data_IF_324190313570
#
_entry.id   IF_324190313570
#
_cell.length_a   1.000
_cell.length_b   1.000
_cell.length_c   1.000
_cell.angle_alpha   90.00
_cell.angle_beta   90.00
_cell.angle_gamma   90.00
#
_symmetry.space_group_name_H-M   'P 1'
#
loop_
_entity.id
_entity.type
_entity.pdbx_description
1 polymer ?
#
# COMPACT_ATOMS: atom_id res chain seq x y z
N UNK A 1 -27.92 19.64 -3.72
CA UNK A 1 -26.47 18.31 -3.62
C UNK A 1 -25.26 18.84 -4.44
N UNK A 2 -24.23 18.36 -3.16
CA UNK A 2 -23.13 18.90 -3.53
C UNK A 2 -22.20 17.45 -4.34
N UNK A 3 -22.48 17.33 -5.49
CA UNK A 3 -21.61 16.30 -6.34
C UNK A 3 -20.57 15.92 -6.72
N UNK A 4 -19.82 15.36 -6.77
CA UNK A 4 -18.05 14.80 -6.71
C UNK A 4 -18.01 14.52 -8.53
N UNK A 5 -18.76 14.22 -8.85
CA UNK A 5 -19.03 13.88 -10.04
C UNK A 5 -19.38 15.51 -10.80
N UNK A 6 -18.59 15.48 -11.77
CA UNK A 6 -18.61 16.31 -12.74
C UNK A 6 -19.91 15.80 -13.63
N UNK A 7 -20.32 16.72 -14.19
CA UNK A 7 -20.81 16.03 -15.38
C UNK A 7 -20.38 15.46 -16.62
N UNK A 8 -19.61 14.39 -17.20
CA UNK A 8 -19.02 14.25 -18.51
C UNK A 8 -20.10 14.37 -19.85
N UNK A 9 -19.45 15.18 -20.63
CA UNK A 9 -20.15 15.06 -21.89
C UNK A 9 -19.57 14.33 -23.11
N UNK A 10 -20.63 13.89 -23.52
CA UNK A 10 -20.75 12.43 -24.68
C UNK A 10 -21.23 12.70 -25.52
N UNK A 11 -20.50 12.49 -26.87
CA UNK A 11 -21.48 12.63 -27.79
C UNK A 11 -22.85 11.96 -28.24
N UNK A 12 -23.64 12.12 -29.26
CA UNK A 12 -24.21 11.70 -29.86
C UNK A 12 -24.36 10.39 -30.28
N UNK A 13 -22.92 9.87 -30.38
CA UNK A 13 -22.54 8.44 -30.08
C UNK A 13 -21.98 7.46 -29.13
N UNK A 14 -22.38 8.13 -28.04
CA UNK A 14 -22.10 7.95 -26.38
C UNK A 14 -20.70 7.78 -26.30
N UNK A 15 -20.14 8.71 -27.22
CA UNK A 15 -18.50 8.26 -26.41
C UNK A 15 -17.82 9.74 -25.91
N UNK A 16 -17.20 9.65 -24.79
CA UNK A 16 -17.04 10.76 -24.23
C UNK A 16 -15.98 11.86 -24.90
N UNK A 17 -16.53 13.23 -24.14
CA UNK A 17 -15.56 14.00 -25.63
C UNK A 17 -14.13 14.50 -24.52
N UNK A 18 -13.02 14.14 -24.95
CA UNK A 18 -11.74 14.64 -24.02
C UNK A 18 -11.36 15.56 -24.23
N UNK A 19 -10.75 16.05 -23.22
CA UNK A 19 -10.30 18.23 -23.05
C UNK A 19 -9.04 17.98 -24.44
N UNK A 20 -8.56 19.30 -24.32
CA UNK A 20 -7.73 19.28 -25.16
C UNK A 20 -6.10 18.88 -24.02
N UNK A 21 -5.59 17.95 -25.14
CA UNK A 21 -4.54 17.36 -24.79
C UNK A 21 -4.71 16.09 -23.46
N UNK A 22 -6.21 15.70 -23.52
CA UNK A 22 -6.41 14.88 -23.13
C UNK A 22 -6.29 13.63 -23.23
N UNK A 23 -5.59 12.69 -22.74
CA UNK A 23 -5.65 10.86 -23.31
C UNK A 23 -5.99 10.07 -23.05
N UNK A 24 -6.89 8.87 -23.52
CA UNK A 24 -7.09 7.82 -23.32
C UNK A 24 -6.04 6.94 -22.18
N UNK A 25 -6.29 6.11 -21.02
CA UNK A 25 -5.10 5.37 -20.81
C UNK A 25 -5.44 4.00 -20.61
N UNK A 26 -6.78 3.78 -19.99
CA UNK A 26 -7.22 2.20 -20.39
C UNK A 26 -8.48 1.96 -19.89
N UNK A 27 -9.34 1.27 -20.35
CA UNK A 27 -10.92 1.25 -19.97
C UNK A 27 -11.14 -0.18 -19.29
N UNK A 28 -12.36 -0.25 -18.46
CA UNK A 28 -12.77 -1.51 -17.51
C UNK A 28 -13.99 -1.28 -17.77
N UNK A 29 -15.06 -2.61 -17.58
CA UNK A 29 -16.45 -2.75 -17.90
C UNK A 29 -16.66 -3.31 -16.85
N UNK A 30 -18.26 -2.94 -16.94
CA UNK A 30 -19.08 -3.67 -16.14
C UNK A 30 -18.42 -3.07 -14.76
N UNK A 31 -18.05 -1.76 -14.08
CA UNK A 31 -17.49 -1.11 -13.09
C UNK A 31 -18.72 -0.72 -12.08
N UNK A 32 -18.56 -0.90 -10.93
CA UNK A 32 -19.94 -0.43 -9.93
C UNK A 32 -18.74 0.98 -9.05
N UNK A 33 -19.63 2.41 -9.05
CA UNK A 33 -18.63 3.17 -8.38
C UNK A 33 -19.71 3.25 -6.84
N UNK A 34 -18.71 2.82 -6.04
CA UNK A 34 -19.37 2.78 -4.34
C UNK A 34 -19.07 3.18 -3.54
N UNK A 35 -19.24 4.82 -3.25
CA UNK A 35 -18.58 6.15 -2.10
C UNK A 35 -19.22 5.46 -1.02
N UNK A 36 -18.33 5.51 -0.14
CA UNK A 36 -18.33 4.86 1.47
C UNK A 36 -19.91 5.73 2.04
N UNK A 37 -19.87 7.32 1.86
CA UNK A 37 -20.96 8.02 2.37
C UNK A 37 -22.50 7.35 1.45
N UNK A 38 -23.06 6.74 1.70
CA UNK A 38 -24.42 6.40 0.71
C UNK A 38 -25.06 7.36 1.02
N UNK A 39 -25.40 8.45 2.41
CA UNK A 39 -26.30 8.96 2.81
C UNK A 39 -26.68 10.29 1.54
N UNK A 40 -25.71 10.74 0.69
CA UNK A 40 -25.56 12.06 -0.16
C UNK A 40 -25.05 11.51 -1.65
N UNK A 41 -24.63 10.33 -2.21
CA UNK A 41 -24.33 10.23 -3.17
C UNK A 41 -25.15 8.95 -3.76
N UNK A 42 -25.21 8.66 -5.11
CA UNK A 42 -25.85 7.92 -5.99
C UNK A 42 -25.13 6.33 -6.23
N UNK A 43 -25.14 5.92 -5.94
CA UNK A 43 -24.55 4.34 -6.57
C UNK A 43 -24.82 4.32 -8.40
N UNK A 44 -23.63 4.29 -8.58
CA UNK A 44 -23.32 4.16 -9.93
C UNK A 44 -22.76 2.76 -10.40
N UNK A 45 -23.66 2.05 -10.95
CA UNK A 45 -23.42 0.59 -11.12
C UNK A 45 -23.54 -0.07 -12.49
N UNK A 46 -22.46 -0.55 -13.14
CA UNK A 46 -22.83 -1.52 -14.43
C UNK A 46 -21.96 -0.49 -15.31
N UNK A 47 -20.93 0.28 -15.42
CA UNK A 47 -20.78 1.28 -16.72
C UNK A 47 -19.60 1.41 -17.02
N UNK A 48 -19.09 1.64 -18.09
CA UNK A 48 -17.88 1.80 -18.58
C UNK A 48 -17.23 3.01 -17.69
N UNK A 49 -16.08 2.38 -16.59
CA UNK A 49 -14.94 3.22 -16.35
C UNK A 49 -13.82 3.49 -17.30
N UNK A 50 -13.57 4.99 -17.52
CA UNK A 50 -12.53 5.12 -18.43
C UNK A 50 -10.93 5.88 -17.69
N UNK A 51 -10.18 5.68 -17.84
CA UNK A 51 -9.20 5.99 -17.41
C UNK A 51 -8.32 7.05 -18.43
N UNK A 52 -8.46 8.52 -17.74
CA UNK A 52 -7.76 9.31 -19.01
C UNK A 52 -6.48 9.70 -18.15
N UNK A 53 -5.64 10.50 -18.48
CA UNK A 53 -4.57 11.73 -18.21
C UNK A 53 -5.06 12.73 -17.44
N UNK A 54 -6.04 13.02 -17.22
CA UNK A 54 -7.10 14.31 -16.69
C UNK A 54 -7.84 13.86 -15.59
N UNK A 55 -8.79 12.73 -15.81
CA UNK A 55 -10.14 12.58 -15.04
C UNK A 55 -10.33 10.70 -15.19
N UNK A 56 -11.12 10.37 -14.12
CA UNK A 56 -12.00 9.28 -14.00
C UNK A 56 -13.11 9.45 -14.95
N UNK A 57 -13.56 8.84 -16.14
CA UNK A 57 -14.58 8.87 -16.77
C UNK A 57 -15.86 7.77 -16.57
N UNK A 58 -16.85 7.76 -15.61
CA UNK A 58 -17.59 6.76 -15.95
C UNK A 58 -19.00 7.27 -17.03
N UNK A 59 -19.33 5.57 -17.77
CA UNK A 59 -20.03 5.86 -18.45
C UNK A 59 -21.28 4.82 -18.12
N UNK A 60 -22.61 5.25 -18.00
CA UNK A 60 -24.00 4.26 -17.88
C UNK A 60 -23.39 3.31 -19.06
N UNK A 61 -24.00 2.21 -18.54
CA UNK A 61 -24.06 0.98 -19.81
C UNK A 61 -25.71 1.35 -20.11
N UNK A 62 -25.73 0.85 -21.30
CA UNK A 62 -26.94 0.71 -22.28
C UNK A 62 -28.58 0.27 -21.64
N UNK A 63 -28.08 -0.91 -20.81
CA UNK A 63 -28.86 -1.70 -20.29
C UNK A 63 -29.28 -1.52 -18.65
N UNK A 64 -28.61 -0.04 -18.15
CA UNK A 64 -28.83 0.42 -16.91
C UNK A 64 -30.48 0.93 -16.67
N UNK A 65 -31.14 0.35 -15.73
CA UNK A 65 -32.63 0.55 -15.37
C UNK A 65 -32.96 1.98 -14.89
N UNK A 66 -31.70 2.73 -14.63
CA UNK A 66 -31.83 4.04 -14.13
C UNK A 66 -30.83 5.56 -15.30
N UNK A 67 -31.99 6.32 -15.35
CA UNK A 67 -31.05 7.00 -16.63
C UNK A 67 -30.01 7.80 -15.42
N UNK A 68 -28.85 6.90 -15.39
CA UNK A 68 -27.99 7.77 -14.72
C UNK A 68 -27.17 8.59 -15.82
N UNK A 69 -26.40 9.95 -15.64
CA UNK A 69 -25.70 10.44 -16.76
C UNK A 69 -24.39 10.31 -16.73
N UNK A 70 -23.18 10.69 -17.81
CA UNK A 70 -21.89 10.55 -17.52
C UNK A 70 -21.33 11.36 -16.61
N UNK A 71 -20.70 10.54 -15.83
CA UNK A 71 -20.00 11.39 -14.82
C UNK A 71 -18.50 10.96 -14.81
N UNK A 72 -17.67 12.20 -14.38
CA UNK A 72 -16.72 12.97 -14.35
C UNK A 72 -15.69 13.06 -13.08
N UNK A 73 -14.54 12.06 -12.52
CA UNK A 73 -13.95 12.64 -11.32
C UNK A 73 -12.34 13.12 -11.99
N UNK A 74 -11.77 14.07 -11.71
CA UNK A 74 -10.52 15.08 -11.80
C UNK A 74 -9.29 14.28 -11.36
N UNK A 75 -8.55 13.67 -11.56
CA UNK A 75 -7.51 12.84 -11.33
C UNK A 75 -6.59 13.96 -10.02
N UNK A 76 -7.07 15.86 -10.58
CA UNK A 76 -6.43 16.46 -9.48
C UNK A 76 -7.33 16.60 -8.62
N UNK A 77 -8.94 15.84 -7.95
CA UNK A 77 -9.17 15.89 -6.39
C UNK A 77 -9.06 14.35 -6.01
N UNK A 78 -7.78 13.49 -6.55
CA UNK A 78 -8.24 12.46 -5.73
C UNK A 78 -6.85 12.79 -5.18
N UNK A 79 -7.03 12.43 -3.41
CA UNK A 79 -5.75 12.67 -2.85
C UNK A 79 -4.94 11.43 -2.37
N UNK A 80 -5.55 10.47 -2.78
CA UNK A 80 -5.29 9.15 -2.21
C UNK A 80 -5.74 7.88 -2.78
N UNK A 81 -4.97 6.97 -4.12
CA UNK A 81 -4.84 5.84 -4.02
C UNK A 81 -4.27 4.78 -3.02
N UNK A 82 -5.75 3.66 -2.60
CA UNK A 82 -5.11 2.80 -1.44
C UNK A 82 -4.72 1.44 -2.19
N UNK A 83 -3.30 0.63 -1.87
CA UNK A 83 -3.37 -0.05 -2.27
C UNK A 83 -4.18 -1.42 -1.47
N UNK A 84 -4.31 -2.11 -2.55
CA UNK A 84 -5.19 -3.71 -2.71
C UNK A 84 -4.39 -4.42 -1.80
N UNK A 85 -4.70 -5.06 -0.73
CA UNK A 85 -4.11 -6.08 -0.52
C UNK A 85 -4.70 -7.59 -0.39
N UNK A 86 -3.80 -8.53 -1.31
CA UNK A 86 -4.03 -9.67 -2.08
C UNK A 86 -4.38 -10.62 -0.89
N UNK A 87 -5.59 -10.38 0.01
CA UNK A 87 -5.37 -11.39 0.96
C UNK A 87 -6.39 -12.39 0.19
N UNK A 88 -6.21 -13.74 0.94
CA UNK A 88 -6.69 -15.31 0.34
C UNK A 88 -8.07 -14.92 0.66
N UNK A 89 -8.96 -14.27 0.81
CA UNK A 89 -10.39 -13.72 0.66
C UNK A 89 -10.74 -13.20 -0.96
N UNK A 90 -9.38 -12.92 -1.41
CA UNK A 90 -10.06 -11.72 -2.14
C UNK A 90 -10.28 -12.76 -3.29
N UNK A 91 -10.16 -13.79 -3.62
CA UNK A 91 -10.42 -15.44 -4.85
C UNK A 91 -11.78 -15.17 -4.95
N UNK A 92 -12.54 -14.99 -4.33
CA UNK A 92 -14.19 -14.56 -3.85
C UNK A 92 -14.95 -13.88 -4.27
N UNK A 93 -14.21 -12.51 -4.31
CA UNK A 93 -14.69 -11.43 -4.77
C UNK A 93 -14.23 -10.85 -5.83
N UNK A 94 -15.07 -10.04 -6.30
CA UNK A 94 -14.99 -8.72 -7.29
C UNK A 94 -14.04 -8.16 -7.08
N UNK A 95 -12.93 -7.87 -8.34
CA UNK A 95 -11.56 -7.03 -7.99
C UNK A 95 -12.31 -5.98 -6.83
N UNK A 96 -11.40 -4.60 -6.43
CA UNK A 96 -11.50 -3.58 -5.69
C UNK A 96 -10.31 -2.60 -5.65
N UNK A 97 -10.70 -1.33 -6.32
CA UNK A 97 -10.03 -0.15 -6.15
C UNK A 97 -10.11 0.72 -5.86
N UNK A 98 -9.81 1.19 -4.56
CA UNK A 98 -10.65 2.45 -3.88
C UNK A 98 -9.39 3.44 -3.73
N UNK A 99 -10.22 4.80 -3.71
CA UNK A 99 -9.28 6.00 -3.83
C UNK A 99 -10.24 6.92 -3.04
N UNK A 100 -9.49 8.51 -2.57
CA UNK A 100 -10.19 8.70 -1.66
C UNK A 100 -10.12 10.07 -2.91
N UNK A 101 -11.29 10.96 -2.62
CA UNK A 101 -11.76 11.73 -3.42
C UNK A 101 -11.74 12.83 -2.57
N UNK A 102 -11.46 14.57 -2.56
CA UNK A 102 -11.97 15.63 -1.73
C UNK A 102 -12.83 16.19 -2.64
N UNK A 103 -13.78 16.38 -2.20
CA UNK A 103 -14.90 17.35 -2.36
C UNK A 103 -14.83 18.63 -1.75
N UNK A 104 -15.09 19.80 -2.67
CA UNK A 104 -15.53 20.83 -1.95
C UNK A 104 -16.63 21.09 -1.79
N UNK A 105 -17.05 21.67 -0.37
CA UNK A 105 -18.52 21.92 -0.20
C UNK A 105 -19.39 23.50 -0.68
N UNK A 106 -18.25 23.97 -1.92
CA UNK A 106 -18.67 25.38 -1.97
C UNK A 106 -18.91 25.38 -3.86
N UNK A 107 -19.82 25.39 -4.14
CA UNK A 107 -20.11 26.30 -5.56
C UNK A 107 -20.00 27.47 -5.52
N UNK A 108 -18.80 28.11 -5.35
CA UNK A 108 -18.35 29.80 -5.16
C UNK A 108 -16.79 29.49 -6.72
N UNK A 109 -17.04 29.67 -7.61
CA UNK A 109 -15.78 30.62 -8.03
C UNK A 109 -15.20 31.19 -7.34
N UNK A 110 -13.25 30.41 -7.31
CA UNK A 110 -12.03 30.85 -7.06
C UNK A 110 -11.74 31.99 -7.68
N UNK A 111 -12.23 33.33 -7.26
CA UNK A 111 -11.87 34.34 -7.47
C UNK A 111 -10.32 34.83 -6.46
N UNK A 112 -8.90 34.69 -7.29
CA UNK A 112 -7.80 35.11 -6.12
C UNK A 112 -7.83 36.28 -5.72
N UNK A 113 -8.87 37.53 -5.57
CA UNK A 113 -8.53 38.31 -5.74
C UNK A 113 -9.01 39.77 -4.31
N UNK A 114 -9.96 38.88 -3.44
CA UNK A 114 -10.95 39.46 -2.72
C UNK A 114 -10.62 38.78 -1.28
N UNK A 115 -9.96 39.73 -0.27
CA UNK A 115 -9.18 39.81 0.98
C UNK A 115 -10.85 40.09 1.85
N UNK A 116 -11.56 39.16 2.42
CA UNK A 116 -12.67 39.28 3.22
C UNK A 116 -12.43 38.08 4.02
N UNK A 117 -11.75 38.52 5.31
CA UNK A 117 -11.61 37.28 6.13
C UNK A 117 -13.38 36.96 6.96
N UNK A 118 -13.89 35.83 6.61
CA UNK A 118 -14.84 35.28 7.61
C UNK A 118 -14.43 33.59 7.89
N UNK A 119 -13.72 33.40 8.85
CA UNK A 119 -13.98 32.59 9.92
C UNK A 119 -15.31 31.43 9.95
N UNK A 120 -15.58 30.62 8.45
CA UNK A 120 -16.01 30.05 8.30
C UNK A 120 -15.66 28.35 7.95
N UNK A 121 -15.29 27.77 8.89
CA UNK A 121 -14.46 26.04 8.41
C UNK A 121 -15.65 25.65 7.43
N UNK A 122 -14.79 26.19 6.27
CA UNK A 122 -15.10 25.40 4.68
C UNK A 122 -14.46 24.11 5.04
N UNK A 123 -15.27 23.01 6.17
CA UNK A 123 -14.06 21.37 5.62
C UNK A 123 -13.98 21.24 4.11
N UNK A 124 -13.01 21.11 3.81
CA UNK A 124 -12.52 20.21 2.85
C UNK A 124 -13.09 18.57 2.91
N UNK A 125 -14.05 17.77 2.37
CA UNK A 125 -14.47 16.81 2.80
C UNK A 125 -13.94 15.52 1.88
N UNK A 126 -13.17 14.90 2.43
CA UNK A 126 -12.98 13.72 2.07
C UNK A 126 -13.54 12.27 1.42
N UNK A 127 -14.14 11.58 0.08
CA UNK A 127 -14.96 10.80 0.46
C UNK A 127 -14.09 9.69 -0.30
N UNK A 128 -14.48 8.27 0.22
CA UNK A 128 -13.61 7.20 -0.26
C UNK A 128 -14.49 6.76 -1.25
N UNK A 129 -14.10 6.15 -2.75
CA UNK A 129 -15.16 5.88 -3.26
C UNK A 129 -14.28 4.36 -3.77
N UNK A 130 -14.64 3.10 -3.56
CA UNK A 130 -14.62 2.02 -4.20
C UNK A 130 -14.92 1.79 -5.49
N UNK A 131 -14.31 1.36 -6.15
CA UNK A 131 -14.77 1.02 -8.02
C UNK A 131 -14.46 -0.39 -7.65
N UNK A 132 -15.64 -1.19 -8.00
CA UNK A 132 -15.92 -2.79 -8.11
C UNK A 132 -15.78 -3.15 -9.49
N UNK A 133 -14.92 -3.61 -9.95
CA UNK A 133 -15.03 -3.98 -11.45
C UNK A 133 -15.42 -5.83 -11.34
N UNK A 134 -17.16 -5.21 -12.04
CA UNK A 134 -17.71 -7.13 -12.13
C UNK A 134 -17.26 -7.55 -13.28
N UNK A 135 -17.05 -6.81 -14.39
CA UNK A 135 -17.10 -6.95 -15.52
C UNK A 135 -15.56 -7.75 -15.58
N UNK A 136 -15.11 -8.59 -17.38
CA UNK A 136 -14.07 -8.88 -17.26
C UNK A 136 -12.85 -8.33 -17.75
N UNK A 137 -11.97 -7.59 -17.23
CA UNK A 137 -10.89 -6.84 -17.62
C UNK A 137 -9.36 -7.02 -16.95
N UNK A 138 -8.01 -6.30 -16.73
CA UNK A 138 -7.10 -6.58 -16.34
C UNK A 138 -7.37 -5.43 -14.94
N UNK A 139 -7.73 -5.60 -14.32
CA UNK A 139 -7.34 -5.24 -12.89
C UNK A 139 -6.47 -4.27 -12.48
N UNK A 140 -5.22 -5.18 -12.49
CA UNK A 140 -3.96 -5.06 -11.72
C UNK A 140 -3.11 -3.99 -13.14
N UNK A 141 -3.35 -4.57 -14.15
CA UNK A 141 -2.99 -3.11 -15.28
C UNK A 141 -3.71 -2.15 -14.92
N UNK A 142 -4.85 -1.80 -14.96
CA UNK A 142 -5.68 -0.86 -14.99
C UNK A 142 -4.92 0.10 -13.50
N UNK A 143 -4.89 -0.61 -12.51
CA UNK A 143 -3.97 -0.06 -11.44
C UNK A 143 -3.12 0.43 -11.53
N UNK A 144 -1.99 0.28 -12.08
CA UNK A 144 -0.57 0.72 -12.67
C UNK A 144 -0.75 1.67 -13.75
N UNK A 145 -1.98 1.56 -14.42
CA UNK A 145 -1.70 3.04 -15.12
C UNK A 145 -2.88 3.88 -14.54
N UNK A 146 -3.48 3.76 -13.51
CA UNK A 146 -4.50 4.80 -13.02
C UNK A 146 -3.11 5.77 -11.90
N UNK A 147 -2.29 4.69 -11.31
CA UNK A 147 -1.42 5.63 -10.54
C UNK A 147 0.28 6.02 -11.68
N UNK A 148 0.29 5.95 -12.79
CA UNK A 148 1.26 6.25 -13.15
C UNK A 148 0.58 7.76 -14.39
N UNK A 149 -0.49 7.96 -14.46
CA UNK A 149 -1.21 8.98 -14.80
C UNK A 149 -1.70 10.09 -14.04
N UNK A 150 -2.25 8.95 -12.06
CA UNK A 150 -2.14 10.08 -11.10
C UNK A 150 -0.90 11.22 -10.63
N UNK A 151 0.32 10.03 -10.65
CA UNK A 151 1.79 10.33 -10.54
C UNK A 151 2.23 11.54 -11.42
N UNK A 152 2.07 11.11 -12.72
CA UNK A 152 2.12 12.03 -13.93
C UNK A 152 1.43 14.06 -13.95
N UNK A 153 0.48 13.95 -13.02
CA UNK A 153 -0.31 15.46 -12.88
C UNK A 153 -0.01 15.90 -14.22
N UNK A 154 -0.93 15.26 -15.51
CA UNK A 154 -0.79 16.30 -16.84
C UNK A 154 -1.89 17.63 -16.84
N UNK A 155 -2.75 17.10 -16.05
CA UNK A 155 -3.58 18.07 -15.57
C UNK A 155 -3.02 19.45 -15.33
N UNK A 156 -1.39 19.50 -14.59
CA UNK A 156 -0.95 21.03 -14.30
C UNK A 156 0.05 21.36 -14.90
N UNK A 157 -0.10 20.85 -16.05
CA UNK A 157 1.00 21.25 -17.20
C UNK A 157 0.02 22.65 -18.21
N UNK A 158 -0.96 23.54 -17.35
CA UNK A 158 -1.45 24.33 -17.78
C UNK A 158 -1.05 25.56 -17.86
N UNK A 159 -0.32 25.87 -18.79
CA UNK A 159 0.13 27.68 -18.81
C UNK A 159 0.63 28.63 -18.14
N UNK A 160 1.98 28.23 -17.60
CA UNK A 160 2.79 29.91 -16.85
C UNK A 160 3.53 29.80 -18.31
N UNK A 161 3.35 31.34 -18.77
CA UNK A 161 3.81 31.99 -20.34
C UNK A 161 4.86 32.57 -19.59
N UNK A 162 6.23 31.64 -19.88
CA UNK A 162 7.87 32.72 -20.34
C UNK A 162 8.22 32.53 -20.83
N UNK A 163 8.47 32.54 -21.81
CA UNK A 163 9.26 32.27 -23.34
C UNK A 163 9.61 30.89 -23.80
N UNK A 164 8.66 30.76 -24.96
CA UNK A 164 8.62 29.54 -25.63
C UNK A 164 7.48 28.99 -26.27
N UNK A 165 7.54 30.57 -27.21
CA UNK A 165 5.93 30.33 -28.13
C UNK A 165 6.55 29.42 -29.90
N UNK A 166 5.95 28.22 -30.46
CA UNK A 166 5.46 27.91 -31.78
C UNK A 166 4.09 27.71 -31.48
N UNK A 167 3.49 28.72 -31.50
CA UNK A 167 2.24 29.24 -31.58
C UNK A 167 2.25 29.77 -33.01
N UNK A 168 2.10 28.99 -34.51
CA UNK A 168 1.80 29.87 -35.59
C UNK A 168 1.15 28.76 -36.44
N UNK A 169 0.29 27.95 -36.84
CA UNK A 169 -0.70 28.70 -37.87
C UNK A 169 -0.46 29.27 -38.95
N UNK A 170 -0.10 28.86 -39.81
CA UNK A 170 -0.68 29.58 -41.33
C UNK A 170 0.16 29.10 -42.30
N UNK A 171 0.09 28.15 -43.68
CA UNK A 171 0.04 28.61 -44.58
C UNK A 171 0.73 29.57 -45.16
N UNK A 172 2.09 29.28 -46.05
CA UNK A 172 2.65 30.37 -46.34
C UNK A 172 4.11 30.09 -47.68
N UNK A 173 3.73 30.16 -48.57
CA UNK A 173 5.42 29.64 -49.69
C UNK A 173 5.90 30.66 -48.64
N UNK A 174 7.50 30.51 -49.27
CA UNK A 174 8.76 30.82 -49.43
C UNK A 174 9.71 31.08 -48.49
N UNK A 175 10.78 30.33 -48.61
CA UNK A 175 12.19 31.13 -49.20
C UNK A 175 12.64 32.31 -47.77
N UNK A 176 14.09 30.87 -46.99
CA UNK A 176 15.04 31.71 -47.08
C UNK A 176 15.94 31.90 -45.58
N UNK A 177 16.57 30.92 -45.57
CA UNK A 177 17.93 31.54 -45.01
C UNK A 177 18.33 31.74 -43.06
N UNK A 178 18.61 30.53 -42.59
CA UNK A 178 19.63 30.77 -41.47
C UNK A 178 19.44 30.63 -40.19
N UNK A 179 20.13 30.14 -39.62
CA UNK A 179 20.65 30.46 -38.27
C UNK A 179 19.87 29.74 -36.81
N UNK A 180 20.67 28.66 -36.09
CA UNK A 180 20.79 28.57 -35.09
C UNK A 180 20.75 26.91 -34.67
N UNK A 181 21.59 26.16 -34.43
CA UNK A 181 21.85 24.86 -33.56
C UNK A 181 21.87 24.61 -32.58
N UNK A 182 21.42 25.49 -31.73
CA UNK A 182 21.89 24.99 -29.98
C UNK A 182 20.45 25.90 -29.26
N UNK A 183 20.31 25.26 -28.31
CA UNK A 183 19.06 25.27 -27.21
C UNK A 183 20.25 25.33 -26.28
N UNK A 184 20.01 26.67 -24.63
CA UNK A 184 21.04 26.39 -23.95
C UNK A 184 20.98 25.36 -22.88
N UNK A 185 20.93 23.86 -22.79
CA UNK A 185 20.87 22.95 -22.36
C UNK A 185 21.17 21.81 -22.54
N UNK A 186 22.56 21.73 -23.35
CA UNK A 186 23.06 20.41 -23.44
C UNK A 186 22.44 19.17 -23.97
N UNK A 187 21.25 19.34 -24.82
CA UNK A 187 20.38 18.30 -25.58
C UNK A 187 20.11 18.72 -27.10
N UNK A 188 21.29 17.99 -28.01
CA UNK A 188 20.54 17.84 -29.35
C UNK A 188 18.99 17.69 -29.49
N UNK A 189 18.03 18.09 -29.83
CA UNK A 189 17.01 18.05 -29.84
C UNK A 189 17.16 17.38 -32.00
N UNK A 190 17.12 15.87 -31.62
CA UNK A 190 17.75 15.12 -32.86
C UNK A 190 15.59 15.14 -33.16
N UNK A 191 14.96 15.55 -33.84
CA UNK A 191 13.86 15.59 -34.71
C UNK A 191 14.24 14.85 -35.75
N UNK A 192 13.29 13.85 -36.23
CA UNK A 192 13.66 12.83 -37.64
C UNK A 192 13.55 11.51 -37.07
N UNK A 193 13.11 10.54 -38.56
CA UNK A 193 13.74 8.89 -38.59
C UNK A 193 14.86 8.63 -37.61
N UNK A 194 15.63 9.50 -37.26
CA UNK A 194 16.87 9.06 -36.81
C UNK A 194 16.68 9.12 -35.22
N UNK A 195 15.64 9.81 -34.69
CA UNK A 195 15.29 10.17 -33.26
C UNK A 195 14.04 8.79 -32.89
N UNK A 196 13.44 8.81 -34.17
CA UNK A 196 12.87 7.46 -33.20
C UNK A 196 13.42 5.93 -33.25
N UNK A 197 14.09 6.06 -34.48
CA UNK A 197 15.13 4.31 -34.15
C UNK A 197 15.67 4.83 -32.68
N UNK A 198 16.51 5.95 -32.71
CA UNK A 198 17.21 5.93 -31.53
C UNK A 198 16.48 5.46 -30.03
N UNK A 199 15.27 6.05 -30.00
CA UNK A 199 14.08 5.94 -29.02
C UNK A 199 13.64 4.42 -28.54
N UNK A 200 13.47 3.72 -30.28
CA UNK A 200 13.23 2.53 -30.54
C UNK A 200 14.53 1.55 -29.76
N UNK A 201 15.82 2.09 -30.01
CA UNK A 201 16.86 1.07 -29.15
C UNK A 201 16.56 1.43 -27.86
N UNK A 202 16.59 2.88 -27.63
CA UNK A 202 16.76 2.89 -25.96
C UNK A 202 15.85 2.08 -25.31
N UNK A 203 14.78 1.89 -25.59
CA UNK A 203 13.52 1.07 -25.02
C UNK A 203 13.83 -0.44 -25.62
N UNK A 204 14.52 -1.00 -26.29
CA UNK A 204 15.17 -2.02 -26.44
C UNK A 204 16.05 -2.65 -24.87
N UNK A 205 16.80 -1.61 -25.23
CA UNK A 205 17.62 -1.62 -24.26
C UNK A 205 17.46 -1.60 -22.75
N UNK A 206 16.31 -0.51 -22.64
CA UNK A 206 15.77 -0.67 -21.09
C UNK A 206 14.90 -1.72 -21.03
N UNK A 207 14.41 -2.82 -21.62
CA UNK A 207 13.57 -3.92 -21.49
C UNK A 207 14.50 -4.87 -21.74
N UNK A 208 15.84 -4.80 -21.40
CA UNK A 208 16.62 -5.78 -21.94
C UNK A 208 17.24 -5.70 -20.16
N UNK A 209 17.42 -4.82 -19.96
CA UNK A 209 17.92 -4.56 -18.53
C UNK A 209 16.73 -4.78 -17.69
N UNK A 210 15.86 -4.64 -17.49
CA UNK A 210 14.50 -5.25 -17.06
C UNK A 210 14.22 -6.59 -16.99
N UNK A 211 14.43 -6.96 -17.82
CA UNK A 211 14.31 -8.46 -18.14
C UNK A 211 15.86 -9.12 -17.15
N UNK A 212 17.01 -8.58 -17.50
CA UNK A 212 18.09 -9.29 -16.46
C UNK A 212 17.84 -8.93 -14.93
N UNK A 213 17.15 -7.96 -14.49
CA UNK A 213 16.78 -7.53 -13.70
C UNK A 213 15.76 -8.30 -12.90
N UNK A 214 15.09 -8.63 -13.68
CA UNK A 214 13.68 -10.14 -13.52
C UNK A 214 14.78 -11.41 -13.28
N UNK A 215 15.53 -11.82 -14.16
CA UNK A 215 16.57 -12.73 -13.93
C UNK A 215 17.01 -12.79 -12.30
N UNK A 216 17.50 -11.94 -12.25
CA UNK A 216 18.66 -12.00 -11.11
C UNK A 216 17.76 -12.01 -9.56
N UNK A 217 16.53 -11.50 -9.89
CA UNK A 217 15.60 -11.58 -8.96
C UNK A 217 14.42 -12.62 -8.63
N UNK A 218 14.36 -13.25 -9.75
CA UNK A 218 14.46 -15.08 -9.93
C UNK A 218 15.48 -15.87 -9.35
N UNK A 219 16.60 -15.41 -9.72
CA UNK A 219 17.57 -16.37 -8.57
C UNK A 219 18.08 -16.01 -7.42
N UNK A 220 18.01 -15.06 -7.06
CA UNK A 220 17.76 -14.84 -5.82
C UNK A 220 16.38 -15.47 -5.15
N UNK A 221 15.45 -15.62 -5.61
CA UNK A 221 14.04 -16.34 -4.75
C UNK A 221 14.34 -17.37 -5.21
N UNK A 222 15.04 -18.48 -6.15
CA UNK A 222 15.33 -20.01 -6.28
C UNK A 222 16.57 -20.62 -5.57
N UNK A 223 17.22 -19.04 -4.78
CA UNK A 223 18.81 -19.58 -3.86
C UNK A 223 17.42 -19.60 -2.22
N UNK A 224 16.83 -18.54 -2.06
CA UNK A 224 15.90 -18.82 -0.99
C UNK A 224 14.70 -19.73 -0.85
N UNK A 225 14.28 -20.31 -1.98
CA UNK A 225 13.68 -21.41 -2.23
C UNK A 225 14.52 -22.59 -1.92
N UNK A 226 15.49 -23.08 -2.52
CA UNK A 226 16.43 -23.76 -2.06
C UNK A 226 17.03 -24.36 -1.01
N UNK A 227 17.63 -23.10 0.35
CA UNK A 227 17.35 -22.75 1.23
C UNK A 227 16.14 -23.51 2.20
N UNK A 228 15.40 -23.09 1.47
CA UNK A 228 13.82 -23.55 2.81
C UNK A 228 13.79 -24.90 2.65
N UNK A 229 13.93 -25.45 1.15
CA UNK A 229 13.99 -27.10 1.05
C UNK A 229 14.89 -27.94 1.56
N UNK A 230 16.12 -27.32 1.29
CA UNK A 230 16.95 -28.10 2.43
C UNK A 230 16.84 -27.97 3.93
N UNK A 231 16.49 -26.96 4.19
CA UNK A 231 15.43 -27.07 5.76
C UNK A 231 14.55 -27.84 6.22
N UNK A 232 13.47 -28.12 5.01
CA UNK A 232 12.89 -29.41 5.20
C UNK A 232 13.45 -30.55 4.97
N UNK A 233 14.49 -31.10 4.58
CA UNK A 233 15.11 -31.75 4.29
C UNK A 233 15.47 -32.26 5.16
N UNK A 234 16.45 -31.53 6.10
CA UNK A 234 17.13 -31.47 7.27
C UNK A 234 16.07 -31.61 8.65
N UNK A 235 14.72 -30.79 8.30
CA UNK A 235 14.14 -31.37 9.63
C UNK A 235 13.25 -33.06 9.07
N UNK A 236 12.87 -33.24 7.93
CA UNK A 236 12.25 -34.61 7.83
C UNK A 236 13.74 -35.56 8.06
N UNK A 237 15.01 -35.66 7.49
CA UNK A 237 15.56 -36.09 8.53
C UNK A 237 15.98 -36.44 10.28
N UNK A 238 15.76 -34.86 10.52
CA UNK A 238 15.80 -35.17 12.19
C UNK A 238 14.44 -35.72 12.70
N UNK A 239 13.53 -35.43 12.32
CA UNK A 239 12.04 -37.02 12.23
C UNK A 239 12.75 -37.85 12.11
N UNK A 240 13.04 -38.27 11.45
CA UNK A 240 13.58 -40.26 10.98
C UNK A 240 14.55 -39.88 11.77
N UNK A 241 15.75 -39.84 12.17
CA UNK A 241 16.64 -40.19 13.18
C UNK A 241 16.20 -39.82 14.75
N UNK A 242 15.07 -39.12 15.35
CA UNK A 242 14.83 -38.94 16.13
C UNK A 242 13.81 -40.37 16.81
N UNK A 243 13.20 -41.05 16.09
CA UNK A 243 12.65 -42.19 16.08
C UNK A 243 13.13 -43.59 16.36
N UNK A 244 14.68 -43.23 16.52
CA UNK A 244 15.38 -44.12 16.15
C UNK A 244 16.34 -44.75 17.89
N UNK A 245 15.66 -44.05 18.82
CA UNK A 245 16.10 -43.63 20.42
C UNK A 245 15.48 -43.51 21.35
N UNK A 246 13.83 -43.74 21.37
CA UNK A 246 13.22 -43.82 22.29
C UNK A 246 12.98 -45.26 23.11
N UNK A 247 13.91 -45.93 23.15
CA UNK A 247 13.86 -47.16 24.73
C UNK A 247 15.25 -46.82 25.24
N UNK A 248 14.41 -46.30 26.53
CA UNK A 248 15.51 -46.03 27.79
C UNK A 248 15.66 -44.66 28.63
N UNK A 249 15.40 -44.68 29.66
CA UNK A 249 14.56 -43.60 29.89
C UNK A 249 16.35 -43.20 30.70
N UNK A 250 16.09 -41.75 31.02
CA UNK A 250 16.21 -41.49 32.45
C UNK A 250 16.29 -39.75 32.49
N UNK A 251 15.53 -39.05 33.83
CA UNK A 251 15.70 -37.73 33.91
C UNK A 251 16.87 -36.54 33.93
N UNK A 252 17.23 -35.87 32.48
CA UNK A 252 18.12 -34.75 32.55
C UNK A 252 18.60 -34.20 32.16
N UNK A 253 17.80 -33.92 30.77
CA UNK A 253 17.55 -33.44 29.08
C UNK A 253 16.91 -31.72 29.56
N UNK A 254 16.24 -31.13 30.44
CA UNK A 254 15.50 -30.21 30.96
C UNK A 254 16.83 -28.85 30.85
N UNK A 255 17.76 -29.20 31.17
CA UNK A 255 18.75 -27.78 31.33
C UNK A 255 19.10 -27.55 30.06
N UNK A 256 19.86 -28.44 28.95
CA UNK A 256 20.07 -28.01 27.71
C UNK A 256 19.58 -27.16 26.62
N UNK A 257 18.28 -27.75 26.35
CA UNK A 257 16.96 -26.95 25.55
C UNK A 257 17.10 -25.66 26.60
N UNK A 258 16.76 -25.14 27.47
CA UNK A 258 16.28 -23.87 27.75
C UNK A 258 17.28 -23.00 27.74
N UNK A 259 19.11 -23.25 28.12
CA UNK A 259 19.94 -22.38 27.66
C UNK A 259 20.42 -21.96 26.00
N UNK A 260 19.75 -23.08 25.40
CA UNK A 260 19.92 -22.94 24.10
C UNK A 260 18.94 -21.96 23.22
N UNK A 261 17.96 -22.09 24.17
CA UNK A 261 16.84 -21.84 23.88
C UNK A 261 16.39 -20.21 23.86
N UNK A 262 17.72 -19.74 25.15
CA UNK A 262 17.74 -18.37 25.32
C UNK A 262 18.91 -17.99 24.32
N UNK A 263 19.81 -18.43 24.14
CA UNK A 263 20.90 -18.02 23.15
C UNK A 263 20.11 -17.57 21.60
N UNK A 264 19.13 -18.52 21.42
CA UNK A 264 18.35 -18.60 19.99
C UNK A 264 17.46 -16.88 20.06
N UNK A 265 16.77 -16.56 21.11
CA UNK A 265 15.89 -15.77 21.22
C UNK A 265 17.10 -14.22 21.50
N UNK A 266 18.04 -14.27 22.07
CA UNK A 266 18.77 -13.37 22.35
C UNK A 266 19.72 -12.92 20.86
N UNK A 267 20.10 -13.71 20.45
CA UNK A 267 20.30 -13.66 18.55
C UNK A 267 19.64 -13.36 17.94
N UNK A 268 17.72 -13.60 18.40
CA UNK A 268 17.15 -12.74 17.15
C UNK A 268 16.83 -11.27 17.85
N UNK A 269 17.49 -10.76 18.89
CA UNK A 269 16.96 -9.40 18.75
C UNK A 269 16.06 -8.97 20.16
N UNK A 270 15.53 -10.44 20.82
CA UNK A 270 14.47 -10.16 21.99
C UNK A 270 15.37 -9.67 22.84
N UNK A 271 15.64 -8.55 23.38
CA UNK A 271 16.21 -8.23 24.67
C UNK A 271 14.95 -8.17 25.39
N UNK A 272 15.36 -9.53 26.49
CA UNK A 272 14.13 -9.97 27.61
C UNK A 272 12.80 -10.26 27.01
N UNK A 273 12.81 -11.58 26.81
CA UNK A 273 11.15 -12.02 26.82
C UNK A 273 10.60 -11.46 28.27
N UNK A 274 9.85 -11.24 28.41
CA UNK A 274 8.79 -10.95 29.26
C UNK A 274 7.34 -11.53 28.99
N UNK A 275 7.52 -12.65 29.11
CA UNK A 275 6.35 -13.82 28.69
C UNK A 275 6.25 -14.21 30.32
N UNK A 276 4.54 -15.02 30.35
CA UNK A 276 3.78 -14.89 31.66
C UNK A 276 4.89 -15.95 32.25
N UNK A 277 5.42 -16.64 31.64
CA UNK A 277 6.32 -17.87 32.93
C UNK A 277 7.67 -16.69 32.91
N UNK A 278 7.88 -16.02 32.50
CA UNK A 278 9.24 -15.06 32.31
C UNK A 278 9.04 -14.20 34.02
N UNK A 279 8.31 -13.83 33.83
CA UNK A 279 7.33 -12.65 35.20
C UNK A 279 7.64 -13.84 35.85
N UNK A 280 6.92 -15.01 35.82
CA UNK A 280 6.88 -16.22 37.31
C UNK A 280 8.19 -16.21 37.65
N UNK A 281 9.12 -16.69 36.83
CA UNK A 281 10.92 -17.08 37.24
C UNK A 281 11.59 -15.45 37.90
N UNK A 282 11.32 -14.23 37.94
CA UNK A 282 11.43 -13.36 38.53
C UNK A 282 10.54 -13.21 39.58
N UNK A 283 9.84 -13.59 39.80
CA UNK A 283 8.15 -13.21 40.48
C UNK A 283 8.99 -14.29 41.86
N UNK A 284 9.18 -15.84 41.27
CA UNK A 284 9.72 -16.59 42.27
C UNK A 284 10.85 -16.21 43.02
N UNK A 285 12.09 -15.93 41.90
CA UNK A 285 12.94 -15.82 42.87
C UNK A 285 13.08 -14.32 43.61
N UNK A 286 12.16 -13.07 43.53
CA UNK A 286 11.88 -12.23 44.32
C UNK A 286 11.39 -12.62 45.76
N UNK A 287 10.37 -13.42 45.97
CA UNK A 287 9.54 -14.38 46.88
C UNK A 287 10.84 -14.98 47.56
N UNK A 288 11.57 -16.07 46.91
CA UNK A 288 12.41 -16.74 47.40
C UNK A 288 13.88 -15.87 48.38
N UNK A 289 13.66 -14.28 48.03
CA UNK A 289 14.90 -13.21 48.51
C UNK A 289 14.17 -13.02 49.75
N UNK A 290 12.71 -12.67 49.18
CA UNK A 290 12.09 -12.08 50.31
C UNK A 290 11.80 -13.18 51.44
N UNK A 291 11.32 -14.48 50.96
CA UNK A 291 11.59 -15.58 52.25
C UNK A 291 12.89 -15.75 52.90
N UNK A 292 13.85 -15.67 52.21
CA UNK A 292 15.11 -16.27 53.00
C UNK A 292 15.45 -15.30 53.63
N UNK A 293 15.38 -13.69 53.67
CA UNK A 293 15.63 -12.62 54.66
C UNK A 293 14.56 -12.42 55.81
N UNK A 294 13.57 -12.62 55.51
CA UNK A 294 12.16 -13.25 56.87
C UNK A 294 12.58 -14.32 57.28
N UNK A 295 12.42 -15.65 56.79
CA UNK A 295 12.77 -16.80 57.55
C UNK A 295 13.98 -16.80 58.73
N UNK A 296 15.47 -15.98 58.08
CA UNK A 296 16.24 -16.01 59.12
C UNK A 296 16.56 -15.37 60.64
N UNK A 297 15.35 -14.94 60.78
CA UNK A 297 14.98 -14.33 61.92
C UNK A 297 14.01 -15.26 62.88
N UNK A 298 12.93 -16.12 62.51
CA UNK A 298 12.61 -17.00 62.79
C UNK A 298 13.62 -18.71 63.24
N UNK A 299 14.45 -18.46 62.63
CA UNK A 299 14.92 -19.56 62.52
C UNK A 299 16.64 -19.26 63.67
N UNK A 300 16.84 -18.88 63.42
CA UNK A 300 18.28 -18.10 64.59
C UNK A 300 17.18 -18.27 66.54
N UNK A 301 15.72 -17.82 66.00
CA UNK A 301 15.04 -18.55 67.80
C UNK A 301 14.51 -19.37 68.03
N UNK A 302 14.54 -20.67 66.53
CA UNK A 302 14.16 -21.68 66.97
C UNK A 302 15.49 -22.56 66.70
N UNK A 303 16.33 -21.77 66.89
CA UNK A 303 17.51 -22.78 67.15
C UNK A 303 17.96 -23.74 66.01
N UNK A 304 17.64 -23.16 64.61
CA UNK A 304 18.17 -23.58 63.44
C UNK A 304 17.92 -24.09 62.68
N UNK A 305 16.73 -24.62 62.95
CA UNK A 305 15.50 -25.46 62.01
C UNK A 305 14.04 -25.31 62.47
N UNK A 306 13.37 -25.13 61.39
CA UNK A 306 11.90 -24.95 61.52
C UNK A 306 11.15 -25.76 60.49
N UNK A 307 10.51 -26.21 60.94
CA UNK A 307 9.23 -26.91 60.02
C UNK A 307 8.50 -25.66 58.63
N UNK A 308 8.77 -26.34 57.43
CA UNK A 308 8.33 -25.97 56.49
C UNK A 308 6.68 -25.35 56.48
N UNK A 309 5.65 -26.41 57.13
CA UNK A 309 4.46 -25.89 57.77
C UNK A 309 4.47 -24.91 58.22
N UNK A 310 5.45 -24.58 59.48
CA UNK A 310 5.64 -23.25 60.61
C UNK A 310 5.68 -22.68 60.10
N UNK A 311 6.98 -22.33 58.56
CA UNK A 311 7.75 -21.42 58.31
C UNK A 311 6.56 -20.83 57.02
N UNK A 312 5.75 -21.69 56.74
CA UNK A 312 4.65 -20.92 55.50
C UNK A 312 3.81 -20.33 56.32
N UNK A 313 3.23 -20.93 57.57
CA UNK A 313 2.23 -19.92 58.53
C UNK A 313 3.16 -18.56 58.96
N UNK A 314 3.80 -18.68 59.26
CA UNK A 314 4.48 -17.12 60.05
C UNK A 314 4.62 -16.26 58.44
N UNK A 315 5.08 -16.79 57.31
CA UNK A 315 5.48 -15.76 55.95
C UNK A 315 3.96 -15.06 55.68
N UNK A 316 3.02 -16.00 55.60
CA UNK A 316 1.41 -15.78 55.07
C UNK A 316 0.77 -14.83 56.67
N UNK A 317 1.17 -14.97 57.73
CA UNK A 317 0.16 -14.23 58.71
C UNK A 317 1.44 -12.85 58.75
N UNK A 318 2.79 -12.61 58.72
CA UNK A 318 3.30 -11.32 58.41
C UNK A 318 3.33 -10.62 57.52
N UNK A 319 2.49 -10.99 56.16
CA UNK A 319 2.46 -10.56 54.85
C UNK A 319 0.51 -10.32 54.79
N UNK A 320 -0.47 -10.75 55.69
CA UNK A 320 -1.39 -10.54 55.75
C UNK A 320 -2.16 -9.53 55.97
N UNK A 321 -1.42 -8.09 56.11
CA UNK A 321 -1.74 -7.04 56.13
C UNK A 321 -1.89 -6.25 54.82
#
# INVERSE_FOLDING_TARGET
MSNFFSKAEVTSSGRPVLLRNEVECHLLSAVDLEPEDHRHFSLLKSGLLILTTHRLIWLPSSSASTPTCASAIPLAAISHIFSSKKSLKSVFHSPRIRFQVLVSSTVRVFDPGSGSGSSSGSGSRSVVVTAVIRGKGDCDGFLVKFWDSWRARAWETTETSGSGSASASGSGAATGTGGGLYSSDGSVRMVGVAGILRKEQEMWESTDKNLQDAFQDLNALMSKAKEMVTLAEKMRLKLLSGTSSQTSGTNDEDMGSKEEMQDWLLSVGIISPVTKESAGALYHQQLSRQLADFVRVPLERAGGMINLIDAYCLFNRARGT
#
